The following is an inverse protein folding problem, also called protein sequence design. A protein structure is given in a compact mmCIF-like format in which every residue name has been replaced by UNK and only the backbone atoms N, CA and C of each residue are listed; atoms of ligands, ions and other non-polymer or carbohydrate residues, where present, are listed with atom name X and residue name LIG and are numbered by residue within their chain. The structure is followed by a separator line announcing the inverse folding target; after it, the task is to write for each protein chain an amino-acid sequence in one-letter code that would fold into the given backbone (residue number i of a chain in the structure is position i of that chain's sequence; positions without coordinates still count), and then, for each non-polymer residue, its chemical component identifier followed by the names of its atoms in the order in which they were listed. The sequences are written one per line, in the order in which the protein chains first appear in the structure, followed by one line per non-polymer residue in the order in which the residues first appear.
data_IF_206561155341
#
_entry.id   IF_206561155341
#
_cell.length_a   1.000
_cell.length_b   1.000
_cell.length_c   1.000
_cell.angle_alpha   90.00
_cell.angle_beta   90.00
_cell.angle_gamma   90.00
#
_symmetry.space_group_name_H-M   'P 1'
#
loop_
_entity.id
_entity.type
_entity.pdbx_description
1 polymer ?
#
# COMPACT_ATOMS: atom_id res chain seq x y z
N UNK A 1 -4.74 18.94 -8.18
CA UNK A 1 -5.42 17.84 -8.77
C UNK A 1 -6.62 18.27 -8.02
N UNK A 2 -7.83 18.09 -8.48
CA UNK A 2 -9.15 17.80 -7.57
C UNK A 2 -8.85 16.44 -6.66
N UNK A 3 -9.53 16.84 -5.09
CA UNK A 3 -9.23 15.84 -4.09
C UNK A 3 -9.94 14.43 -4.87
N UNK A 4 -9.69 13.19 -4.54
CA UNK A 4 -10.15 12.12 -4.28
C UNK A 4 -11.15 11.90 -3.84
N UNK A 5 -12.52 11.24 -4.52
CA UNK A 5 -13.65 11.15 -3.82
C UNK A 5 -13.57 10.11 -2.51
N UNK A 6 -14.56 10.77 -1.34
CA UNK A 6 -14.06 10.21 -0.10
C UNK A 6 -14.56 8.32 -0.17
N UNK A 7 -15.18 8.37 -1.30
CA UNK A 7 -16.08 6.71 -1.04
C UNK A 7 -14.61 5.87 -1.84
N UNK A 8 -13.07 6.60 -2.48
CA UNK A 8 -12.47 5.64 -2.61
C UNK A 8 -10.86 5.88 -1.70
N UNK A 9 -11.46 6.29 -0.64
CA UNK A 9 -10.56 6.39 0.80
C UNK A 9 -11.27 5.82 1.78
N UNK A 10 -12.50 5.37 1.61
CA UNK A 10 -13.22 4.50 2.14
C UNK A 10 -12.76 3.43 1.81
N UNK A 11 -12.88 2.71 0.90
CA UNK A 11 -12.78 1.61 0.11
C UNK A 11 -10.70 1.37 0.21
N UNK A 12 -10.21 1.96 0.13
CA UNK A 12 -8.70 2.02 0.43
C UNK A 12 -8.37 1.62 2.17
N UNK A 13 -8.97 2.37 2.64
CA UNK A 13 -9.06 1.79 4.21
C UNK A 13 -9.76 0.60 4.58
N UNK A 14 -10.44 0.09 3.61
CA UNK A 14 -11.00 -1.27 3.78
C UNK A 14 -10.20 -2.41 3.45
N UNK A 15 -9.45 -2.00 1.91
CA UNK A 15 -8.39 -2.75 1.43
C UNK A 15 -7.31 -2.57 2.69
N UNK A 16 -6.97 -1.39 2.83
CA UNK A 16 -5.69 -1.59 4.44
C UNK A 16 -5.88 -2.53 5.62
N UNK A 17 -7.24 -2.76 5.94
CA UNK A 17 -7.49 -3.40 7.05
C UNK A 17 -7.17 -4.90 6.88
N UNK A 18 -6.97 -5.29 5.57
CA UNK A 18 -6.81 -6.72 5.44
C UNK A 18 -5.20 -7.12 5.28
N UNK A 19 -4.63 -5.85 5.10
CA UNK A 19 -3.04 -6.00 5.45
C UNK A 19 -3.00 -6.33 7.07
N UNK A 20 -2.43 -7.39 7.43
CA UNK A 20 -2.25 -8.13 8.67
C UNK A 20 -0.69 -8.15 9.17
N UNK A 21 -0.55 -7.72 10.20
CA UNK A 21 1.35 -7.43 10.17
C UNK A 21 1.84 -8.46 11.00
N UNK A 22 3.00 -8.93 10.70
CA UNK A 22 4.01 -10.14 11.36
C UNK A 22 4.39 -9.04 12.16
N UNK A 23 4.70 -7.72 12.34
CA UNK A 23 4.90 -7.26 13.71
C UNK A 23 4.16 -5.91 13.41
N UNK A 24 4.03 -4.89 14.37
CA UNK A 24 4.09 -3.67 14.33
C UNK A 24 4.13 -2.90 12.93
N UNK A 25 3.19 -2.66 12.05
CA UNK A 25 2.79 -2.18 10.61
C UNK A 25 3.18 -0.56 10.39
N UNK A 26 3.98 -0.35 9.81
CA UNK A 26 4.46 0.99 9.69
C UNK A 26 2.82 1.57 8.94
N UNK A 27 2.69 3.11 8.85
CA UNK A 27 1.23 3.64 8.74
C UNK A 27 1.03 3.19 7.00
N UNK A 28 0.26 2.69 6.36
CA UNK A 28 0.15 2.59 5.08
C UNK A 28 0.21 3.97 4.29
N UNK A 29 0.49 3.78 2.95
CA UNK A 29 0.51 5.17 2.11
C UNK A 29 -0.63 4.49 1.33
N UNK A 30 -1.20 5.83 0.84
CA UNK A 30 -2.21 5.20 -0.17
C UNK A 30 -2.21 6.82 -1.50
N UNK A 31 -1.86 6.02 -2.94
CA UNK A 31 -2.35 7.07 -3.94
C UNK A 31 -3.15 7.15 -4.95
N UNK A 32 -3.57 7.85 -5.22
CA UNK A 32 -4.91 7.93 -6.53
C UNK A 32 -4.85 8.41 -7.27
N UNK A 33 -5.17 7.63 -8.76
CA UNK A 33 -5.38 8.19 -9.77
C UNK A 33 -6.15 8.01 -10.96
N UNK A 34 -6.66 8.76 -11.31
CA UNK A 34 -7.73 8.46 -12.24
C UNK A 34 -7.53 8.44 -14.09
N UNK A 35 -7.90 7.68 -14.34
CA UNK A 35 -7.90 7.18 -15.63
C UNK A 35 -8.94 7.38 -16.62
N UNK A 36 -9.10 8.66 -16.93
CA UNK A 36 -10.25 9.18 -17.65
C UNK A 36 -10.84 8.66 -18.83
N UNK A 37 -9.75 8.12 -19.58
CA UNK A 37 -10.32 7.28 -21.06
C UNK A 37 -11.03 5.90 -20.56
N UNK A 38 -10.45 5.40 -19.70
CA UNK A 38 -11.62 4.56 -18.95
C UNK A 38 -12.49 4.58 -18.26
N UNK A 39 -12.52 5.82 -17.63
CA UNK A 39 -13.08 5.84 -15.98
C UNK A 39 -13.11 5.18 -14.93
N UNK A 40 -11.92 4.54 -14.81
CA UNK A 40 -11.47 3.92 -14.06
C UNK A 40 -10.36 4.66 -12.70
N UNK A 41 -10.77 4.18 -11.30
CA UNK A 41 -9.66 4.37 -10.52
C UNK A 41 -8.61 3.83 -9.99
N UNK A 42 -7.31 4.15 -10.36
CA UNK A 42 -6.37 3.73 -9.94
C UNK A 42 -5.71 3.29 -8.88
N UNK A 43 -5.75 2.67 -7.55
CA UNK A 43 -5.49 3.29 -6.51
C UNK A 43 -4.09 1.92 -5.81
N UNK A 44 -3.21 2.99 -5.14
CA UNK A 44 -2.20 2.04 -4.92
C UNK A 44 -2.34 2.30 -3.38
N UNK A 45 -1.64 1.29 -2.90
CA UNK A 45 -1.54 0.83 -1.40
C UNK A 45 0.10 0.33 -1.10
N UNK A 46 0.36 0.86 0.25
CA UNK A 46 1.80 0.09 0.55
C UNK A 46 1.74 0.69 2.07
N UNK A 47 2.77 -0.09 2.72
CA UNK A 47 3.04 -0.14 4.15
C UNK A 47 4.20 0.62 3.84
N UNK A 48 4.85 1.95 4.70
CA UNK A 48 5.74 3.04 4.61
C UNK A 48 6.85 2.70 4.69
N UNK A 49 8.39 2.72 5.03
CA UNK A 49 9.58 1.80 5.43
C UNK A 49 9.37 2.90 6.67
N UNK A 50 10.06 2.19 7.51
CA UNK A 50 10.35 2.88 8.43
C UNK A 50 12.68 2.81 8.62
N UNK A 51 12.56 3.71 9.23
CA UNK A 51 13.80 4.25 9.52
C UNK A 51 14.39 3.91 10.63
N UNK A 52 16.14 3.32 10.61
CA UNK A 52 16.47 3.30 12.25
C UNK A 52 17.16 4.53 12.18
N UNK A 53 17.15 5.32 13.41
CA UNK A 53 18.09 6.37 13.95
C UNK A 53 19.18 5.86 14.93
N UNK A 54 20.21 6.70 14.84
CA UNK A 54 21.44 6.15 15.41
C UNK A 54 21.66 4.65 15.48
N UNK A 55 22.64 4.28 16.55
CA UNK A 55 23.45 2.45 16.50
C UNK A 55 24.51 2.46 15.41
N UNK A 56 24.40 1.12 14.93
CA UNK A 56 25.12 0.45 14.27
C UNK A 56 24.57 0.47 12.36
N UNK A 57 23.46 0.48 12.81
CA UNK A 57 22.45 0.16 11.56
C UNK A 57 21.31 1.72 11.31
N UNK A 58 22.28 2.84 11.98
CA UNK A 58 21.39 4.49 11.31
C UNK A 58 21.60 4.43 10.20
N UNK A 59 19.85 5.16 9.56
CA UNK A 59 19.72 5.51 8.17
C UNK A 59 19.08 4.55 7.38
N UNK A 60 19.37 3.36 7.58
CA UNK A 60 18.62 1.79 6.99
C UNK A 60 17.20 2.14 6.86
N UNK A 61 16.59 2.17 5.58
CA UNK A 61 15.32 1.67 5.74
C UNK A 61 14.79 0.44 5.59
N UNK A 62 14.27 0.23 6.76
CA UNK A 62 13.17 -1.25 7.25
C UNK A 62 11.80 -1.31 6.07
N UNK A 63 11.78 -2.43 4.86
CA UNK A 63 10.24 -2.42 5.16
C UNK A 63 9.41 -2.97 6.09
N UNK A 64 8.17 -2.72 5.93
CA UNK A 64 7.10 -3.18 6.59
C UNK A 64 6.95 -4.76 5.91
N UNK A 65 7.40 -5.56 7.16
CA UNK A 65 6.37 -6.67 6.81
C UNK A 65 5.11 -7.30 7.21
N UNK A 66 4.38 -7.32 6.61
CA UNK A 66 2.54 -7.79 6.52
C UNK A 66 2.64 -9.30 5.10
N UNK A 67 1.00 -9.66 5.51
CA UNK A 67 0.42 -10.49 4.71
C UNK A 67 -1.02 -10.23 4.55
N UNK A 68 -0.88 -10.20 3.01
CA UNK A 68 -2.54 -9.66 2.66
C UNK A 68 -3.62 -11.10 2.82
N UNK A 69 -4.85 -10.77 3.61
CA UNK A 69 -6.12 -11.45 3.12
C UNK A 69 -6.60 -11.74 1.90
N UNK A 70 -6.09 -12.65 0.96
CA UNK A 70 -6.60 -12.06 -0.89
C UNK A 70 -8.13 -12.82 -0.48
N UNK A 71 -8.43 -13.63 0.11
CA UNK A 71 -9.71 -14.04 0.41
C UNK A 71 -10.84 -12.73 0.40
N UNK A 72 -10.72 -11.96 1.68
CA UNK A 72 -11.85 -11.14 1.90
C UNK A 72 -11.85 -10.22 1.39
N UNK A 73 -10.78 -9.63 0.52
CA UNK A 73 -10.70 -8.57 -0.90
C UNK A 73 -12.63 -8.77 -1.62
N UNK A 74 -12.64 -9.79 -2.10
CA UNK A 74 -14.16 -10.30 -2.45
C UNK A 74 -15.40 -10.11 -1.91
N UNK A 75 -15.17 -9.79 -0.33
CA UNK A 75 -16.23 -9.15 0.31
C UNK A 75 -16.15 -7.40 0.61
N UNK A 76 -15.37 -7.19 -0.16
CA UNK A 76 -15.33 -5.51 -0.29
C UNK A 76 -15.66 -4.75 -1.33
N UNK A 77 -15.73 -5.69 -2.67
CA UNK A 77 -15.89 -5.00 -4.07
C UNK A 77 -17.48 -5.71 -4.66
N UNK A 78 -18.00 -5.10 -5.34
CA UNK A 78 -19.67 -5.73 -6.27
C UNK A 78 -18.86 -7.15 -6.83
N UNK A 79 -17.92 -6.89 -7.66
CA UNK A 79 -17.71 -7.23 -8.56
C UNK A 79 -15.98 -7.39 -8.77
N UNK A 80 -15.39 -8.93 -8.80
CA UNK A 80 -14.00 -9.13 -8.77
C UNK A 80 -13.97 -9.17 -10.63
N UNK A 81 -13.26 -8.67 -11.38
CA UNK A 81 -13.60 -9.08 -12.57
C UNK A 81 -11.97 -9.63 -13.07
N UNK A 82 -10.72 -9.21 -12.47
CA UNK A 82 -9.36 -9.86 -12.04
C UNK A 82 -8.53 -10.17 -10.60
N UNK A 83 -7.89 -10.69 -10.69
CA UNK A 83 -7.04 -10.83 -9.57
C UNK A 83 -5.37 -11.41 -9.88
N UNK A 84 -4.36 -10.23 -9.55
CA UNK A 84 -3.13 -10.88 -10.16
C UNK A 84 -1.86 -10.48 -8.88
N UNK A 85 -0.99 -10.96 -9.11
CA UNK A 85 0.11 -11.04 -8.22
C UNK A 85 1.29 -11.30 -9.64
N UNK A 86 1.88 -10.03 -9.28
CA UNK A 86 3.42 -9.62 -9.57
C UNK A 86 4.34 -10.27 -8.69
N UNK A 87 5.25 -11.29 -8.79
CA UNK A 87 6.02 -11.88 -8.03
C UNK A 87 7.57 -11.10 -7.67
N UNK A 88 7.60 -10.69 -9.21
CA UNK A 88 8.58 -9.42 -9.42
C UNK A 88 8.63 -8.38 -10.50
N UNK A 89 9.58 -7.52 -10.13
CA UNK A 89 9.43 -6.38 -10.87
C UNK A 89 9.76 -6.51 -12.54
N UNK A 90 8.85 -6.06 -13.59
CA UNK A 90 8.43 -6.38 -15.04
C UNK A 90 9.92 -5.96 -15.65
N UNK A 91 10.48 -4.92 -15.55
CA UNK A 91 11.70 -4.10 -15.62
C UNK A 91 11.81 -3.15 -14.65
N UNK A 92 13.79 -2.77 -14.98
CA UNK A 92 14.50 -2.05 -14.40
C UNK A 92 13.97 -0.95 -14.07
N UNK A 93 12.50 -0.47 -14.57
CA UNK A 93 11.99 1.13 -14.41
C UNK A 93 10.76 0.95 -14.05
N UNK A 94 10.30 -0.09 -13.46
CA UNK A 94 8.93 -0.75 -12.57
C UNK A 94 9.35 -0.22 -11.27
N UNK A 95 9.04 0.75 -10.98
CA UNK A 95 8.56 1.40 -9.89
C UNK A 95 7.57 0.41 -8.44
N UNK A 96 6.99 -0.49 -8.71
CA UNK A 96 6.11 -0.75 -8.20
C UNK A 96 6.22 -1.75 -7.70
N UNK A 97 7.05 -2.53 -8.21
CA UNK A 97 7.84 -3.93 -8.07
C UNK A 97 6.70 -5.21 -7.53
N UNK A 98 7.32 -5.84 -6.48
CA UNK A 98 5.63 -6.95 -6.37
C UNK A 98 5.11 -6.44 -5.58
N UNK A 99 3.71 -7.09 -6.09
CA UNK A 99 2.66 -6.72 -5.44
C UNK A 99 1.22 -7.49 -5.96
N UNK A 100 0.28 -7.29 -5.14
CA UNK A 100 -0.95 -7.70 -5.87
C UNK A 100 -1.59 -6.96 -6.51
N UNK A 101 -2.86 -7.02 -6.97
CA UNK A 101 -3.56 -5.98 -7.85
C UNK A 101 -4.82 -6.76 -8.17
N UNK A 102 -5.94 -6.37 -7.97
CA UNK A 102 -7.40 -6.32 -7.90
C UNK A 102 -8.11 -5.58 -9.17
N UNK A 103 -8.64 -5.92 -9.81
CA UNK A 103 -9.43 -5.20 -11.08
C UNK A 103 -10.81 -5.40 -10.51
N UNK A 104 -11.81 -4.29 -10.04
CA UNK A 104 -13.30 -4.56 -9.51
C UNK A 104 -14.05 -3.72 -9.71
N UNK A 105 -15.15 -3.89 -9.41
CA UNK A 105 -16.26 -2.41 -9.35
C UNK A 105 -16.73 -2.40 -7.87
N UNK A 106 -16.51 -1.14 -7.05
CA UNK A 106 -17.11 -0.38 -5.92
C UNK A 106 -17.98 0.41 -5.58
N UNK A 107 -18.69 0.09 -5.50
CA UNK A 107 -20.39 1.19 -5.47
C UNK A 107 -20.70 1.74 -6.78
N UNK A 108 -20.54 0.89 -7.59
CA UNK A 108 -20.76 0.78 -9.28
C UNK A 108 -19.63 1.54 -9.65
N UNK A 109 -18.18 2.16 -9.47
CA UNK A 109 -17.61 2.51 -10.38
C UNK A 109 -16.41 1.46 -10.71
N UNK A 110 -15.42 1.56 -11.35
CA UNK A 110 -14.69 0.82 -11.49
C UNK A 110 -12.57 1.09 -10.89
N UNK A 111 -12.43 0.33 -10.65
CA UNK A 111 -11.39 0.71 -9.15
C UNK A 111 -10.01 -0.79 -10.06
N UNK A 112 -9.00 -0.11 -10.31
CA UNK A 112 -8.34 -1.24 -10.35
C UNK A 112 -7.20 -0.67 -8.94
N UNK A 113 -6.91 -1.73 -8.17
CA UNK A 113 -6.17 -2.11 -6.45
C UNK A 113 -5.21 -2.93 -6.89
N UNK A 114 -3.90 -2.06 -6.00
CA UNK A 114 -2.63 -2.85 -5.83
C UNK A 114 -2.06 -2.16 -4.62
N UNK A 115 -1.67 -3.70 -3.77
CA UNK A 115 -1.27 -3.68 -2.83
C UNK A 115 0.48 -4.08 -3.05
N UNK A 116 1.78 -3.02 -2.83
CA UNK A 116 2.72 -3.59 -3.32
C UNK A 116 3.42 -3.78 -1.76
N UNK A 117 4.41 -4.99 -2.32
CA UNK A 117 5.13 -5.80 -0.74
C UNK A 117 6.11 -4.25 -0.62
N UNK A 118 6.46 -3.54 -1.24
CA UNK A 118 7.52 -2.48 -0.84
C UNK A 118 6.64 -1.30 -0.86
N UNK A 119 7.39 -0.35 -0.04
CA UNK A 119 6.86 1.58 -0.39
C UNK A 119 7.72 1.57 -1.63
N UNK A 120 7.79 2.37 -2.78
CA UNK A 120 8.22 2.95 -3.63
C UNK A 120 9.78 3.86 -3.31
N UNK A 121 10.31 3.75 -3.76
CA UNK A 121 11.41 4.34 -3.45
C UNK A 121 11.35 6.26 -3.13
N UNK A 122 10.12 7.03 -3.77
CA UNK A 122 10.07 7.90 -3.87
C UNK A 122 9.21 8.71 -2.77
N UNK A 123 8.96 7.80 -1.74
CA UNK A 123 7.95 7.95 -0.58
C UNK A 123 9.06 7.75 1.16
N UNK A 124 9.19 9.01 1.50
CA UNK A 124 9.61 9.18 2.60
C UNK A 124 9.36 8.46 3.70
N UNK A 125 10.43 7.69 4.75
CA UNK A 125 9.83 6.79 5.90
C UNK A 125 8.64 7.44 6.56
N UNK A 126 7.73 6.46 6.96
CA UNK A 126 6.69 7.14 7.41
C UNK A 126 7.19 6.65 9.50
N UNK A 127 7.75 5.83 9.42
CA UNK A 127 8.36 5.55 11.19
C UNK A 127 9.57 5.71 11.41
N UNK A 128 10.11 6.28 12.55
CA UNK A 128 11.37 6.03 12.99
C UNK A 128 11.49 5.19 13.99
N UNK A 129 12.43 4.43 14.34
CA UNK A 129 12.58 3.99 15.98
C UNK A 129 13.92 4.21 15.88
N UNK A 130 14.22 4.56 17.63
CA UNK A 130 15.95 4.80 17.70
C UNK A 130 16.30 3.72 18.04
N UNK A 131 17.31 3.25 17.93
CA UNK A 131 18.42 2.55 18.02
C UNK A 131 18.90 2.08 19.79
N UNK A 132 18.91 3.06 20.65
CA UNK A 132 18.97 2.75 21.94
C UNK A 132 17.76 2.96 22.95
N UNK A 133 16.25 3.33 22.12
CA UNK A 133 15.58 3.09 22.99
C UNK A 133 14.28 2.26 22.02
N UNK A 134 13.86 1.51 22.76
CA UNK A 134 12.91 0.37 22.53
C UNK A 134 11.46 1.27 22.58
N UNK A 135 11.38 2.26 22.07
CA UNK A 135 10.05 3.49 22.34
C UNK A 135 9.70 3.99 20.82
N UNK A 136 8.79 2.97 20.07
CA UNK A 136 8.15 3.20 18.71
C UNK A 136 7.67 4.57 18.93
N UNK A 137 7.64 5.63 18.49
CA UNK A 137 6.96 6.71 18.18
C UNK A 137 6.48 6.42 16.36
N UNK A 138 5.27 7.07 16.42
CA UNK A 138 4.49 7.35 15.18
C UNK A 138 4.58 8.51 14.58
N UNK A 139 4.85 8.62 13.60
CA UNK A 139 5.49 9.88 12.96
C UNK A 139 4.07 10.97 12.42
N UNK A 140 2.88 10.11 12.36
CA UNK A 140 1.91 10.58 10.91
C UNK A 140 0.39 9.98 11.98
#
# INVERSE_FOLDING_TARGET
MPAPPDWLKTMADQVASLMYDVDVLAPIGCHFFHHHSRDEWEVTLFASNTEIVGGEWDGVLAPSKFCLDILKLREIFDEITALYWQALPVSYDDQLGAHVSVEAVYEGHQVWVRVLSESPEEFEPGRRIEAYEFDLKEIW
#
